data_IF_552518501469
#
_entry.id   IF_552518501469
#
_cell.length_a   1.000
_cell.length_b   1.000
_cell.length_c   1.000
_cell.angle_alpha   90.00
_cell.angle_beta   90.00
_cell.angle_gamma   90.00
#
_symmetry.space_group_name_H-M   'P 1'
#
loop_
_entity.id
_entity.type
_entity.pdbx_description
1 polymer ?
#
# COMPACT_ATOMS: atom_id res chain seq x y z
N UNK A 1 14.50 -31.13 18.40
CA UNK A 1 13.65 -30.11 18.51
C UNK A 1 13.90 -28.67 17.69
N UNK A 2 13.20 -28.73 16.44
CA UNK A 2 13.31 -27.77 15.20
C UNK A 2 13.28 -26.00 16.02
N UNK A 3 14.10 -25.56 15.85
CA UNK A 3 14.16 -23.87 16.46
C UNK A 3 13.11 -23.52 15.58
N UNK A 4 12.49 -22.62 16.59
CA UNK A 4 11.24 -21.77 15.89
C UNK A 4 12.38 -20.73 15.26
N UNK A 5 11.82 -20.79 14.34
CA UNK A 5 12.46 -19.58 13.10
C UNK A 5 11.58 -18.31 13.36
N UNK A 6 12.38 -17.19 14.14
CA UNK A 6 11.71 -15.52 14.19
C UNK A 6 11.19 -15.20 12.90
N UNK A 7 9.92 -15.50 12.71
CA UNK A 7 9.35 -14.68 11.81
C UNK A 7 9.39 -13.31 11.89
N UNK A 8 10.41 -12.78 11.05
CA UNK A 8 10.54 -11.33 11.11
C UNK A 8 9.57 -11.28 10.26
N UNK A 9 8.52 -10.01 10.41
CA UNK A 9 7.68 -8.84 9.75
C UNK A 9 7.85 -8.67 8.41
N UNK A 10 7.39 -8.96 7.94
CA UNK A 10 7.32 -8.63 6.48
C UNK A 10 6.41 -7.35 6.35
N UNK A 11 6.55 -6.38 5.50
CA UNK A 11 5.94 -5.32 4.79
C UNK A 11 5.43 -5.24 3.26
N UNK A 12 5.33 -4.62 2.45
CA UNK A 12 4.67 -4.42 1.30
C UNK A 12 4.67 -3.09 1.06
N UNK A 13 5.63 -2.36 0.51
CA UNK A 13 5.44 -0.98 -0.12
C UNK A 13 4.91 -0.71 -1.19
N UNK A 14 3.63 -0.10 -1.15
CA UNK A 14 3.71 0.79 -2.97
C UNK A 14 3.75 1.98 -2.85
N UNK A 15 5.34 2.45 -3.89
CA UNK A 15 5.83 3.40 -3.58
C UNK A 15 4.88 4.34 -4.79
N UNK A 16 4.13 5.12 -4.79
CA UNK A 16 3.53 6.00 -6.19
C UNK A 16 4.10 7.61 -5.58
N UNK A 17 5.17 7.83 -4.96
CA UNK A 17 6.32 9.38 -5.27
C UNK A 17 6.84 9.32 -6.73
N UNK A 18 6.16 10.09 -7.54
CA UNK A 18 6.73 9.90 -8.70
C UNK A 18 7.37 11.36 -8.83
N UNK A 19 8.86 11.18 -8.66
CA UNK A 19 9.65 12.26 -8.22
C UNK A 19 10.50 13.38 -9.65
N UNK A 20 9.91 12.10 -11.05
CA UNK A 20 9.98 12.92 -12.09
C UNK A 20 9.06 14.09 -12.86
N UNK A 21 9.65 15.66 -12.86
CA UNK A 21 9.02 16.35 -14.10
C UNK A 21 8.28 15.47 -15.08
N UNK A 22 7.02 16.12 -14.89
CA UNK A 22 6.58 15.35 -16.48
C UNK A 22 5.79 13.70 -16.81
N UNK A 23 6.23 13.05 -15.44
CA UNK A 23 5.39 11.83 -16.02
C UNK A 23 4.06 12.05 -14.82
N UNK A 24 2.57 11.97 -15.38
CA UNK A 24 1.26 12.05 -14.72
C UNK A 24 1.16 10.59 -14.86
N UNK A 25 1.88 9.64 -14.95
CA UNK A 25 1.22 8.13 -15.26
C UNK A 25 0.66 7.34 -13.75
N UNK A 26 1.18 7.50 -12.92
CA UNK A 26 0.85 6.57 -11.75
C UNK A 26 -0.64 7.48 -11.48
N UNK A 27 -0.47 8.84 -11.27
CA UNK A 27 -1.99 9.87 -10.84
C UNK A 27 -3.24 8.68 -11.86
N UNK A 28 -2.55 8.72 -13.03
CA UNK A 28 -3.85 8.46 -14.07
C UNK A 28 -4.40 7.02 -13.03
N UNK A 29 -2.99 5.85 -12.89
CA UNK A 29 -3.20 4.61 -12.40
C UNK A 29 -4.24 4.98 -11.28
N UNK A 30 -4.01 5.43 -10.10
CA UNK A 30 -4.67 5.99 -9.07
C UNK A 30 -5.93 6.23 -8.51
N UNK A 31 -5.85 7.20 -9.58
CA UNK A 31 -6.91 7.60 -9.66
C UNK A 31 -8.13 6.87 -10.73
N UNK A 32 -7.51 6.35 -11.80
CA UNK A 32 -8.27 5.38 -12.90
C UNK A 32 -8.65 4.33 -12.82
N UNK A 33 -7.57 3.78 -11.96
CA UNK A 33 -8.60 2.29 -11.59
C UNK A 33 -7.56 2.30 -10.38
N UNK A 34 -8.13 2.26 -8.91
CA UNK A 34 -7.70 2.48 -8.11
C UNK A 34 -7.11 0.05 -7.19
N UNK A 35 -8.98 0.02 -8.05
CA UNK A 35 -9.07 -1.21 -7.76
C UNK A 35 -8.16 -2.24 -7.95
N UNK A 36 -7.74 -2.34 -9.26
CA UNK A 36 -7.02 -2.83 -10.19
C UNK A 36 -5.04 -2.96 -9.64
N UNK A 37 -4.98 -1.71 -8.75
CA UNK A 37 -3.46 -1.10 -7.94
C UNK A 37 -3.42 -1.65 -6.73
N UNK A 38 -4.97 -2.25 -6.09
CA UNK A 38 -5.18 -2.61 -4.74
C UNK A 38 -5.06 -4.08 -4.73
N UNK A 39 -5.47 -4.98 -6.02
CA UNK A 39 -5.26 -6.48 -5.93
C UNK A 39 -4.56 -6.78 -6.59
N UNK A 40 -3.28 -6.18 -6.85
CA UNK A 40 -1.52 -6.08 -6.90
C UNK A 40 -1.23 -6.04 -5.94
N UNK A 41 -1.52 -5.20 -4.68
CA UNK A 41 -1.01 -5.09 -3.73
C UNK A 41 -1.27 -5.95 -2.85
N UNK A 42 -2.51 -6.59 -2.39
CA UNK A 42 -3.17 -7.87 -2.16
C UNK A 42 -2.25 -9.17 -2.11
N UNK A 43 -2.34 -9.25 -3.90
CA UNK A 43 -1.32 -10.30 -4.41
C UNK A 43 -0.07 -10.17 -4.11
N UNK A 44 0.64 -9.47 -3.97
CA UNK A 44 2.00 -8.63 -3.86
C UNK A 44 2.35 -9.79 -2.26
N UNK A 45 1.67 -8.66 -1.44
CA UNK A 45 1.09 -9.06 -0.16
C UNK A 45 1.52 -10.27 0.52
N UNK A 46 0.38 -10.89 -0.17
CA UNK A 46 0.08 -12.58 -0.07
C UNK A 46 1.37 -13.32 -0.22
N UNK A 47 1.88 -13.26 -1.79
CA UNK A 47 3.01 -13.70 -2.08
C UNK A 47 4.43 -13.68 -1.11
N UNK A 48 4.51 -12.98 -0.37
CA UNK A 48 5.52 -12.53 0.65
C UNK A 48 5.52 -13.20 1.73
N UNK A 49 3.82 -13.28 2.27
CA UNK A 49 3.44 -13.50 3.44
C UNK A 49 3.49 -11.94 4.39
N UNK A 50 3.22 -10.98 4.12
CA UNK A 50 3.11 -9.58 4.55
C UNK A 50 1.86 -9.51 5.21
N UNK A 51 1.84 -9.05 6.47
CA UNK A 51 0.50 -8.56 7.12
C UNK A 51 -0.09 -7.42 7.00
N UNK A 52 0.97 -6.34 7.04
CA UNK A 52 1.35 -4.93 6.54
C UNK A 52 1.59 -4.45 5.06
N UNK A 53 0.75 -3.55 4.67
CA UNK A 53 0.99 -2.89 3.79
C UNK A 53 1.08 -1.20 3.65
N UNK A 54 1.74 -0.15 2.69
CA UNK A 54 1.73 0.92 2.46
C UNK A 54 1.30 1.44 1.68
N UNK A 55 0.70 2.66 0.91
CA UNK A 55 0.68 2.98 -0.04
C UNK A 55 1.40 4.55 0.10
N UNK A 56 2.26 4.74 -0.88
CA UNK A 56 2.84 6.25 0.00
C UNK A 56 2.22 7.09 -1.65
N UNK A 57 1.54 7.97 -1.11
CA UNK A 57 1.25 8.85 -2.32
C UNK A 57 2.06 10.07 -2.09
N UNK A 58 2.17 10.96 -3.02
CA UNK A 58 2.41 12.37 -2.86
C UNK A 58 1.70 13.25 -2.46
N UNK A 59 2.15 13.80 -1.47
CA UNK A 59 1.60 15.19 -0.61
C UNK A 59 0.66 16.22 -1.18
N UNK A 60 1.02 16.37 -2.60
CA UNK A 60 0.07 17.12 -3.51
C UNK A 60 -0.68 16.76 -4.20
N UNK A 61 -0.91 15.31 -3.81
CA UNK A 61 -2.40 15.07 -4.57
C UNK A 61 -3.41 14.57 -3.09
N UNK A 62 -4.09 14.94 -2.65
CA UNK A 62 -4.77 15.48 -1.45
C UNK A 62 -6.23 14.46 -1.79
N UNK A 63 -6.46 14.55 -2.96
CA UNK A 63 -7.92 13.95 -3.42
C UNK A 63 -7.17 12.25 -3.99
N UNK A 64 -6.18 12.33 -3.97
CA UNK A 64 -5.74 10.81 -4.29
C UNK A 64 -5.77 10.17 -2.73
N UNK A 65 -5.12 10.73 -2.25
CA UNK A 65 -5.30 10.16 -0.53
C UNK A 65 -6.17 9.86 0.13
N UNK A 66 -7.50 10.83 -0.08
CA UNK A 66 -8.90 10.72 0.38
C UNK A 66 -9.06 10.00 -0.27
N UNK A 67 -9.50 9.76 -1.57
CA UNK A 67 -10.22 8.66 -2.64
C UNK A 67 -9.07 6.75 -1.98
N UNK A 68 -8.38 6.49 -1.69
CA UNK A 68 -7.48 5.72 -1.24
C UNK A 68 -7.82 5.48 0.21
N UNK A 69 -8.10 6.62 0.91
CA UNK A 69 -8.48 5.59 2.16
C UNK A 69 -9.64 5.43 2.00
N UNK A 70 -11.29 6.20 1.24
CA UNK A 70 -12.19 5.44 1.41
C UNK A 70 -12.23 4.15 0.44
N UNK A 71 -11.32 3.91 -0.25
CA UNK A 71 -11.34 2.42 -1.24
C UNK A 71 -10.89 1.69 0.07
N UNK A 72 -9.64 1.79 0.98
CA UNK A 72 -9.40 0.96 1.57
C UNK A 72 -10.52 0.41 2.49
N UNK A 73 -11.15 1.61 3.01
CA UNK A 73 -12.62 1.35 4.01
C UNK A 73 -13.50 0.25 3.30
N UNK A 74 -13.73 0.71 1.78
CA UNK A 74 -14.65 0.18 1.16
C UNK A 74 -14.17 -1.85 1.20
N UNK A 75 -12.95 -1.64 0.62
CA UNK A 75 -12.54 -3.19 0.33
C UNK A 75 -12.35 -3.83 1.77
N UNK A 76 -12.07 -2.98 3.11
CA UNK A 76 -12.16 -3.66 4.27
C UNK A 76 -14.02 -4.35 4.73
N UNK A 77 -14.55 -3.10 4.47
CA UNK A 77 -16.45 -4.12 4.29
C UNK A 77 -16.54 -4.76 3.28
N UNK A 78 -15.77 -5.35 2.58
CA UNK A 78 -15.85 -5.89 1.10
C UNK A 78 -15.14 -7.43 1.56
N UNK A 79 -14.51 -7.30 2.57
CA UNK A 79 -13.20 -8.28 3.07
C UNK A 79 -12.16 -9.20 1.92
N UNK A 80 -11.89 -8.00 1.57
CA UNK A 80 -10.56 -7.51 0.45
C UNK A 80 -9.39 -6.98 1.37
N UNK A 81 -9.59 -6.74 2.67
CA UNK A 81 -8.52 -6.11 3.31
C UNK A 81 -8.85 -6.80 4.74
N UNK A 82 -8.45 -6.52 5.76
CA UNK A 82 -8.63 -6.52 7.06
C UNK A 82 -7.88 -7.94 7.44
N UNK A 83 -8.59 -8.86 8.48
CA UNK A 83 -8.92 -10.37 8.84
C UNK A 83 -9.23 -11.00 7.95
N UNK A 84 -8.96 -11.79 8.13
CA UNK A 84 -9.82 -13.32 7.22
C UNK A 84 -9.56 -12.70 5.92
N UNK A 85 -8.86 -12.49 5.01
CA UNK A 85 -9.29 -12.03 3.65
C UNK A 85 -10.50 -13.08 2.51
N UNK A 86 -11.41 -12.74 2.00
CA UNK A 86 -11.99 -13.55 1.60
C UNK A 86 -12.32 -15.10 2.56
N UNK A 87 -12.63 -14.64 3.20
CA UNK A 87 -12.48 -16.07 3.95
C UNK A 87 -11.18 -17.58 4.42
N UNK A 88 -10.21 -16.82 3.79
CA UNK A 88 -8.86 -16.97 4.22
C UNK A 88 -8.60 -16.78 5.51
N UNK A 89 -6.87 -17.49 5.64
CA UNK A 89 -6.16 -17.72 7.11
C UNK A 89 -5.16 -16.30 6.68
N UNK A 90 -5.59 -15.36 5.68
CA UNK A 90 -4.53 -14.34 5.14
C UNK A 90 -5.82 -13.04 5.83
N UNK A 91 -4.37 -12.16 6.37
CA UNK A 91 -4.76 -11.07 6.96
C UNK A 91 -3.82 -9.81 6.48
N UNK A 92 -4.51 -8.69 6.02
CA UNK A 92 -3.56 -7.70 5.43
C UNK A 92 -4.42 -6.35 5.77
N UNK A 93 -3.54 -5.34 6.27
CA UNK A 93 -4.10 -4.11 6.40
C UNK A 93 -2.90 -3.31 5.58
N UNK A 94 -3.55 -2.34 5.17
CA UNK A 94 -3.17 -1.07 4.40
C UNK A 94 -3.25 0.25 4.97
N UNK A 95 -2.22 0.80 4.91
CA UNK A 95 -2.31 2.11 5.13
C UNK A 95 -1.47 2.99 4.51
N UNK A 96 -2.27 4.31 4.22
CA UNK A 96 -1.84 5.46 2.82
C UNK A 96 -1.11 6.45 3.84
N UNK A 97 0.12 6.49 3.30
CA UNK A 97 0.90 7.47 3.62
C UNK A 97 1.14 8.94 2.88
N UNK A 98 0.95 9.86 3.18
CA UNK A 98 0.91 11.31 2.36
C UNK A 98 2.24 11.59 2.84
N UNK A 99 3.12 11.65 1.42
CA UNK A 99 4.48 12.34 1.76
C UNK A 99 4.40 13.44 1.99
N UNK A 100 5.28 14.20 2.51
CA UNK A 100 5.27 15.72 3.25
C UNK A 100 6.03 17.06 2.37
N UNK A 101 6.10 16.68 1.02
CA UNK A 101 6.32 17.73 -0.27
C UNK A 101 7.83 18.17 0.00
N UNK A 102 8.73 17.41 0.31
CA UNK A 102 9.78 17.97 0.68
C UNK A 102 11.00 17.01 -0.16
N UNK A 103 11.42 16.95 -1.62
CA UNK A 103 12.25 16.41 -2.53
C UNK A 103 13.37 16.04 -2.08
N UNK A 104 13.29 15.77 -0.88
CA UNK A 104 14.23 14.66 -0.10
C UNK A 104 13.87 13.38 0.61
N UNK A 105 13.12 12.20 -0.09
CA UNK A 105 12.60 11.65 0.16
C UNK A 105 13.03 10.08 -0.72
N UNK A 106 13.99 10.11 -1.60
CA UNK A 106 14.06 9.36 -2.57
C UNK A 106 15.56 8.31 -2.05
N UNK A 107 16.18 8.48 -0.25
CA UNK A 107 16.91 7.66 0.23
C UNK A 107 16.30 7.15 0.69
N UNK A 108 16.61 5.64 0.89
CA UNK A 108 15.80 4.02 2.11
C UNK A 108 15.63 4.49 3.80
N UNK A 109 15.27 5.60 4.00
CA UNK A 109 15.80 5.57 5.48
C UNK A 109 14.19 6.73 6.04
N UNK A 110 13.61 7.14 4.87
CA UNK A 110 12.23 8.33 5.47
C UNK A 110 11.17 7.39 5.94
N UNK A 111 11.13 6.20 5.85
CA UNK A 111 9.72 5.28 6.12
C UNK A 111 10.35 3.98 7.59
N UNK A 112 10.69 4.75 8.57
CA UNK A 112 10.74 3.93 9.49
C UNK A 112 10.23 4.62 10.99
#
# INVERSE_FOLDING_TARGET
>A
STAQEKKTPKYFICNADEGELGTFKDKVLLDGDPWAVLEGIVIGAYAIGAQLAYIYVKGEYEETVNLWEKLAAEAQKARLLGTDVLDSEFSLQLQVVKGRGLYIAGEEFALI
#
